data_IF_760107157723
#
_entry.id   IF_760107157723
#
_cell.length_a   1.000
_cell.length_b   1.000
_cell.length_c   1.000
_cell.angle_alpha   90.00
_cell.angle_beta   90.00
_cell.angle_gamma   90.00
#
_symmetry.space_group_name_H-M   'P 1'
#
loop_
_entity.id
_entity.type
_entity.pdbx_description
1 polymer ?
#
# COMPACT_ATOMS: atom_id res chain seq x y z
N UNK A 1 14.30 9.78 36.38
CA UNK A 1 13.69 9.94 34.95
C UNK A 1 12.48 10.95 34.84
N UNK A 2 11.46 10.88 36.28
CA UNK A 2 10.40 11.97 35.85
C UNK A 2 10.22 12.80 36.92
N UNK A 3 11.13 13.74 36.50
CA UNK A 3 11.40 15.05 37.42
C UNK A 3 10.73 15.85 36.67
N UNK A 4 10.51 16.14 35.55
CA UNK A 4 10.07 17.00 34.93
C UNK A 4 9.42 16.68 33.78
N UNK A 5 8.23 17.38 33.03
CA UNK A 5 7.64 16.76 32.00
C UNK A 5 8.36 16.13 30.68
N UNK A 6 9.65 16.84 30.58
CA UNK A 6 10.32 16.20 29.15
C UNK A 6 10.61 15.57 29.64
N UNK A 7 11.26 14.91 30.26
CA UNK A 7 12.09 14.07 30.96
C UNK A 7 11.14 12.40 31.04
N UNK A 8 9.71 12.77 31.72
CA UNK A 8 8.97 11.81 31.98
C UNK A 8 7.97 11.40 30.55
N UNK A 9 8.11 12.05 29.57
CA UNK A 9 7.76 11.80 27.79
C UNK A 9 8.35 11.28 27.62
N UNK A 10 10.03 11.48 27.99
CA UNK A 10 10.97 10.74 26.89
C UNK A 10 10.80 9.06 27.79
N UNK A 11 10.92 9.10 29.31
CA UNK A 11 10.88 7.64 29.66
C UNK A 11 9.55 6.94 29.42
N UNK A 12 8.55 7.24 29.51
CA UNK A 12 7.36 6.74 28.74
C UNK A 12 7.40 6.40 27.53
N UNK A 13 7.98 6.95 26.64
CA UNK A 13 8.59 6.52 25.24
C UNK A 13 9.66 5.16 25.16
N UNK A 14 10.81 5.42 25.99
CA UNK A 14 11.80 4.47 26.37
C UNK A 14 10.76 2.96 26.95
N UNK A 15 9.72 3.40 28.02
CA UNK A 15 8.54 2.26 28.19
C UNK A 15 8.23 1.81 26.99
N UNK A 16 7.42 2.43 26.26
CA UNK A 16 6.65 1.79 24.86
C UNK A 16 7.62 1.38 24.22
N UNK A 17 9.24 0.70 23.95
CA UNK A 17 9.66 0.57 23.22
C UNK A 17 10.31 -0.72 23.81
N UNK A 18 10.07 -1.11 25.76
CA UNK A 18 10.28 -2.07 26.11
C UNK A 18 11.45 -1.87 27.04
N UNK A 19 12.04 -0.48 26.59
CA UNK A 19 13.12 -0.18 27.96
C UNK A 19 12.72 0.14 29.21
N UNK A 20 13.10 -0.31 30.47
CA UNK A 20 11.90 -0.61 31.48
C UNK A 20 13.36 0.30 32.31
N UNK A 21 14.85 0.60 31.46
CA UNK A 21 16.01 1.51 32.28
C UNK A 21 15.47 2.63 33.10
N UNK A 22 14.58 3.07 32.65
CA UNK A 22 13.92 4.27 33.09
C UNK A 22 13.50 4.48 35.01
N UNK A 23 12.85 3.21 34.85
CA UNK A 23 12.30 2.92 35.72
C UNK A 23 12.79 2.28 37.38
N UNK A 24 14.12 1.77 36.69
CA UNK A 24 15.33 0.39 37.25
C UNK A 24 15.44 1.27 39.04
N UNK A 25 15.24 2.67 39.16
CA UNK A 25 15.05 3.19 40.76
C UNK A 25 14.10 2.85 41.00
N UNK A 26 12.91 2.15 40.86
CA UNK A 26 12.06 1.84 41.79
C UNK A 26 11.44 0.53 41.78
N UNK A 27 12.30 -0.19 42.71
CA UNK A 27 11.78 -1.50 42.74
C UNK A 27 9.68 -2.15 42.59
N UNK A 28 9.58 -3.19 42.07
CA UNK A 28 7.84 -3.26 41.73
C UNK A 28 7.61 -3.98 43.26
N UNK A 29 8.21 -4.39 43.72
CA UNK A 29 7.75 -5.10 45.34
C UNK A 29 7.14 -4.07 46.42
N UNK A 30 8.11 -2.61 46.32
CA UNK A 30 7.61 -1.51 47.10
C UNK A 30 6.78 -0.59 46.33
N UNK A 31 6.01 -0.87 44.86
CA UNK A 31 5.48 -0.01 44.63
C UNK A 31 4.52 -0.70 43.69
N UNK A 32 3.47 -1.27 44.58
CA UNK A 32 2.54 -1.85 43.62
C UNK A 32 1.64 -1.36 42.70
N UNK A 33 1.11 0.21 42.84
CA UNK A 33 0.60 0.70 42.10
C UNK A 33 0.96 1.29 40.90
N UNK A 34 2.18 1.50 40.97
CA UNK A 34 3.19 1.69 39.85
C UNK A 34 3.39 0.37 38.70
N UNK A 35 3.00 -0.60 39.19
CA UNK A 35 3.11 -1.83 38.81
C UNK A 35 1.87 -1.90 37.72
N UNK A 36 0.80 -1.92 38.47
CA UNK A 36 -0.38 -1.97 37.94
C UNK A 36 -0.39 -1.10 36.85
N UNK A 37 0.10 0.19 37.05
CA UNK A 37 -0.19 1.53 36.15
C UNK A 37 0.80 1.19 34.64
N UNK A 38 1.78 0.11 34.72
CA UNK A 38 2.50 0.11 33.67
C UNK A 38 2.51 -0.75 33.05
N UNK A 39 1.36 -2.15 33.91
CA UNK A 39 0.81 -3.46 33.30
C UNK A 39 -0.15 -2.77 32.17
N UNK A 40 -0.94 -1.64 33.07
CA UNK A 40 -2.36 -0.97 32.42
C UNK A 40 -1.90 -0.48 30.78
N UNK A 41 -0.68 0.83 31.24
CA UNK A 41 -0.37 1.11 30.08
C UNK A 41 0.18 0.34 28.80
N UNK A 42 1.15 -0.20 29.08
CA UNK A 42 1.61 -1.12 27.82
C UNK A 42 0.01 -2.06 27.36
N UNK A 43 -0.55 -3.18 28.21
CA UNK A 43 -1.48 -3.43 27.80
C UNK A 43 -2.77 -2.70 26.70
N UNK A 44 -2.58 -1.55 27.11
CA UNK A 44 -3.73 -0.40 26.29
C UNK A 44 -3.01 0.07 25.19
N UNK A 45 -1.78 0.38 25.26
CA UNK A 45 -0.82 0.94 24.23
C UNK A 45 -0.60 -0.01 22.83
N UNK A 46 -0.21 -1.55 23.41
CA UNK A 46 -0.13 -2.11 22.63
C UNK A 46 -1.35 -2.74 21.83
N UNK A 47 -2.60 -3.24 22.42
CA UNK A 47 -3.78 -3.00 21.71
C UNK A 47 -3.98 -1.83 20.64
N UNK A 48 -3.87 -0.57 20.90
CA UNK A 48 -3.44 1.26 20.08
C UNK A 48 -2.73 0.95 18.98
N UNK A 49 -1.52 0.49 19.26
CA UNK A 49 -0.63 0.33 18.06
C UNK A 49 -0.47 -0.75 17.13
N UNK A 50 -1.25 -2.05 17.60
CA UNK A 50 -1.67 -2.85 16.65
C UNK A 50 -2.89 -2.69 15.63
N UNK A 51 -3.66 -1.87 16.26
CA UNK A 51 -4.97 -1.13 15.48
C UNK A 51 -4.33 -0.12 14.38
N UNK A 52 -3.29 0.71 14.71
CA UNK A 52 -3.23 1.62 13.79
C UNK A 52 -2.49 0.88 12.88
N UNK A 53 -1.61 0.09 13.08
CA UNK A 53 -1.09 -0.85 12.18
C UNK A 53 -1.71 -1.76 11.32
N UNK A 54 -2.54 -2.35 11.59
CA UNK A 54 -2.95 -2.74 10.76
C UNK A 54 -4.29 -2.03 10.01
N UNK A 55 -4.32 -0.78 10.52
CA UNK A 55 -4.78 0.32 9.58
C UNK A 55 -4.13 0.92 8.59
N UNK A 56 -2.80 1.00 9.06
CA UNK A 56 -2.23 1.42 7.67
C UNK A 56 -1.40 0.31 7.26
N UNK A 57 -1.45 -0.59 7.31
CA UNK A 57 -1.27 -1.80 6.49
C UNK A 57 -1.92 -2.29 5.63
N UNK A 58 -3.41 -2.18 5.89
CA UNK A 58 -4.55 -2.28 5.19
C UNK A 58 -4.82 -1.06 4.01
N UNK A 59 -4.48 0.27 4.40
CA UNK A 59 -4.02 1.11 3.33
C UNK A 59 -2.94 0.88 2.10
N UNK A 60 -1.87 0.64 2.70
CA UNK A 60 -0.45 0.18 1.75
C UNK A 60 -0.93 -0.83 0.99
N UNK A 61 -1.44 -1.64 1.43
CA UNK A 61 -1.90 -3.16 0.36
C UNK A 61 -2.56 -2.88 -0.52
N UNK A 62 -4.24 -1.74 -0.37
CA UNK A 62 -4.93 -1.41 -1.27
C UNK A 62 -4.05 -0.91 -2.51
N UNK A 63 -2.57 0.47 -2.33
CA UNK A 63 -1.80 1.11 -3.21
C UNK A 63 -1.00 -0.13 -3.92
N UNK A 64 -1.31 -1.39 -3.91
CA UNK A 64 -0.57 -2.31 -4.75
C UNK A 64 -1.11 -1.94 -6.13
N UNK A 65 -2.44 -1.77 -6.56
CA UNK A 65 -2.41 -1.55 -7.75
C UNK A 65 -2.39 -0.41 -8.51
N UNK A 66 -1.20 0.99 -7.52
CA UNK A 66 -1.85 2.07 -7.74
C UNK A 66 0.29 1.84 -8.12
N UNK A 67 0.80 0.82 -7.76
CA UNK A 67 2.32 1.05 -7.87
C UNK A 67 2.55 0.32 -9.21
N UNK A 68 1.74 -0.48 -9.84
CA UNK A 68 1.90 -0.61 -11.50
C UNK A 68 1.22 0.61 -12.12
N UNK A 69 0.38 1.54 -12.09
CA UNK A 69 -0.37 2.44 -12.67
C UNK A 69 0.85 3.74 -12.41
N UNK A 70 1.71 4.01 -11.33
CA UNK A 70 2.42 4.54 -11.45
C UNK A 70 3.95 4.60 -12.03
N UNK A 71 4.21 2.91 -11.97
CA UNK A 71 5.08 2.60 -13.01
C UNK A 71 4.61 2.85 -14.52
N UNK A 72 3.73 2.34 -14.50
CA UNK A 72 3.27 3.07 -16.10
C UNK A 72 3.60 4.46 -16.51
N UNK A 73 3.13 5.02 -15.74
CA UNK A 73 3.17 6.65 -15.89
C UNK A 73 4.66 7.29 -15.62
N UNK A 74 6.16 6.24 -15.38
CA UNK A 74 6.95 6.34 -14.83
C UNK A 74 7.68 6.11 -15.99
N UNK A 75 6.87 5.04 -16.75
CA UNK A 75 7.57 4.42 -18.20
C UNK A 75 7.23 5.55 -19.47
N UNK A 76 5.88 6.16 -19.16
CA UNK A 76 5.71 6.64 -20.09
C UNK A 76 6.39 7.87 -20.27
N UNK A 77 6.57 8.39 -19.34
CA UNK A 77 7.55 9.67 -18.81
C UNK A 77 9.52 9.47 -19.47
N UNK A 78 9.35 8.37 -19.20
CA UNK A 78 10.88 7.88 -19.21
C UNK A 78 10.61 7.80 -21.27
N UNK A 79 9.70 7.25 -21.64
CA UNK A 79 9.83 7.13 -23.28
C UNK A 79 9.28 8.17 -23.99
N UNK A 80 8.74 9.32 -23.13
CA UNK A 80 8.57 10.89 -24.17
C UNK A 80 9.40 11.47 -23.87
N UNK A 81 10.40 11.92 -22.66
CA UNK A 81 11.62 12.95 -22.51
C UNK A 81 12.68 12.21 -22.49
N UNK A 82 13.17 10.96 -22.49
CA UNK A 82 14.66 10.55 -22.00
C UNK A 82 14.86 9.60 -23.22
N UNK A 83 13.88 9.22 -23.88
CA UNK A 83 14.54 8.35 -24.77
C UNK A 83 14.79 8.65 -26.56
N UNK A 84 15.49 8.40 -27.23
CA UNK A 84 16.14 8.84 -28.30
C UNK A 84 14.81 7.96 -29.51
N UNK A 85 14.75 7.70 -30.52
CA UNK A 85 14.13 7.64 -31.75
C UNK A 85 14.26 6.28 -31.94
N UNK A 86 15.57 5.38 -31.86
CA UNK A 86 16.21 4.60 -32.12
C UNK A 86 15.87 3.79 -30.93
N UNK A 87 16.33 4.08 -29.49
CA UNK A 87 16.06 3.03 -28.46
C UNK A 87 14.49 2.52 -28.20
N UNK A 88 12.98 3.65 -28.72
CA UNK A 88 12.17 3.44 -28.86
C UNK A 88 11.72 2.58 -29.53
N UNK A 89 12.35 1.98 -30.68
CA UNK A 89 12.08 1.00 -31.35
C UNK A 89 12.62 -0.72 -31.65
N UNK A 90 13.53 -0.51 -29.88
CA UNK A 90 13.93 -1.97 -29.63
C UNK A 90 13.02 -2.56 -29.01
N UNK A 91 12.74 -3.42 -29.83
CA UNK A 91 11.47 -4.72 -29.50
C UNK A 91 12.22 -5.73 -28.09
N UNK A 92 13.11 -5.58 -28.09
CA UNK A 92 13.83 -6.11 -26.23
C UNK A 92 13.50 -4.93 -25.26
N UNK A 93 13.39 -3.91 -25.31
CA UNK A 93 13.07 -2.97 -24.54
C UNK A 93 11.23 -2.74 -24.31
N UNK A 94 11.15 -2.01 -25.92
CA UNK A 94 9.41 -2.07 -25.70
C UNK A 94 8.94 -3.31 -26.82
N UNK A 95 8.66 -4.61 -25.90
CA UNK A 95 7.86 -5.26 -26.70
C UNK A 95 6.32 -4.82 -27.50
N UNK A 96 5.96 -4.99 -28.43
CA UNK A 96 4.12 -5.24 -28.88
C UNK A 96 3.22 -5.72 -28.67
N UNK A 97 3.69 -6.32 -27.24
CA UNK A 97 2.62 -7.48 -26.27
C UNK A 97 3.23 -7.39 -24.99
N UNK A 98 2.82 -6.70 -23.85
CA UNK A 98 2.74 -6.85 -22.69
C UNK A 98 1.68 -7.84 -21.72
N UNK A 99 2.41 -8.65 -21.16
CA UNK A 99 1.71 -9.81 -20.31
C UNK A 99 1.55 -8.79 -19.26
N UNK A 100 -0.19 -8.95 -18.62
CA UNK A 100 -0.39 -8.83 -17.55
C UNK A 100 -1.54 -9.43 -16.77
N UNK A 101 -1.38 -9.80 -15.12
CA UNK A 101 -2.45 -10.54 -14.33
C UNK A 101 -3.20 -9.61 -13.88
N UNK A 102 -4.93 -9.83 -14.22
CA UNK A 102 -5.20 -8.86 -13.26
C UNK A 102 -6.43 -9.97 -12.99
N UNK A 103 -7.20 -9.48 -11.59
CA UNK A 103 -8.71 -10.14 -11.13
C UNK A 103 -9.61 -10.43 -12.09
N UNK A 104 -10.65 -11.35 -12.86
CA UNK A 104 -11.42 -10.87 -13.43
C UNK A 104 -12.66 -9.73 -13.21
N UNK A 105 -13.24 -9.60 -11.65
CA UNK A 105 -13.57 -8.91 -11.14
C UNK A 105 -13.38 -7.87 -12.21
N UNK A 106 -12.14 -7.17 -11.04
CA UNK A 106 -11.51 -5.65 -11.38
C UNK A 106 -11.44 -5.57 -13.13
N UNK A 107 -10.91 -6.18 -14.36
CA UNK A 107 -10.66 -6.30 -15.48
C UNK A 107 -12.28 -6.04 -15.68
N UNK A 108 -13.30 -6.80 -15.43
CA UNK A 108 -14.70 -6.38 -15.88
C UNK A 108 -15.33 -5.12 -15.72
N UNK A 109 -14.97 -4.72 -14.54
CA UNK A 109 -15.19 -2.78 -13.68
C UNK A 109 -14.44 -1.95 -14.83
N UNK A 110 -13.41 -2.37 -14.89
CA UNK A 110 -12.99 -1.24 -15.87
C UNK A 110 -13.06 -1.56 -16.78
N UNK A 111 -13.42 -2.20 -17.56
CA UNK A 111 -14.29 -2.53 -18.80
C UNK A 111 -15.45 -2.04 -19.40
N UNK A 112 -16.14 -2.15 -18.46
CA UNK A 112 -17.60 -1.37 -18.04
C UNK A 112 -17.53 -0.21 -18.01
N UNK A 113 -16.42 0.65 -17.07
CA UNK A 113 -16.27 2.12 -17.20
C UNK A 113 -15.55 2.70 -18.49
N UNK A 114 -15.03 1.89 -19.14
CA UNK A 114 -14.38 2.87 -20.54
C UNK A 114 -15.50 2.52 -21.71
N UNK A 115 -16.24 1.39 -21.76
CA UNK A 115 -17.58 1.61 -22.43
C UNK A 115 -18.34 2.80 -22.81
N UNK A 116 -19.05 2.68 -20.66
CA UNK A 116 -19.68 3.97 -20.26
C UNK A 116 -19.24 5.06 -20.77
N UNK A 117 -17.95 5.55 -20.48
CA UNK A 117 -17.07 6.73 -21.22
C UNK A 117 -16.84 6.68 -22.79
N UNK A 118 -17.25 5.77 -23.58
CA UNK A 118 -16.90 5.64 -25.04
C UNK A 118 -15.13 5.55 -25.29
N UNK A 119 -14.53 5.42 -24.34
CA UNK A 119 -13.04 5.30 -24.07
C UNK A 119 -12.63 3.56 -24.86
N UNK A 120 -13.55 2.86 -24.87
CA UNK A 120 -13.35 1.54 -25.53
C UNK A 120 -13.14 1.33 -26.79
N UNK A 121 -12.24 2.34 -27.53
CA UNK A 121 -12.02 1.89 -29.20
C UNK A 121 -10.72 1.50 -29.32
N UNK A 122 -10.93 0.01 -29.06
CA UNK A 122 -9.46 -0.82 -29.76
C UNK A 122 -9.73 -1.32 -30.72
N UNK A 123 -10.22 -0.73 -32.17
CA UNK A 123 -9.97 -0.81 -33.41
C UNK A 123 -8.98 -1.99 -33.49
N UNK A 124 -7.40 -1.29 -33.42
CA UNK A 124 -6.40 -1.93 -33.40
C UNK A 124 -6.26 -3.41 -33.19
N UNK A 125 -6.97 -4.28 -32.43
CA UNK A 125 -6.44 -5.60 -31.90
C UNK A 125 -8.20 -6.16 -32.08
N UNK A 126 -9.15 -5.93 -33.05
CA UNK A 126 -10.77 -6.79 -32.64
C UNK A 126 -11.07 -8.03 -32.80
N UNK A 127 -10.04 -8.90 -32.59
CA UNK A 127 -9.75 -10.25 -32.19
C UNK A 127 -9.58 -10.81 -30.76
N UNK A 128 -8.73 -9.79 -30.35
CA UNK A 128 -8.54 -9.60 -29.04
C UNK A 128 -9.76 -8.90 -28.23
N UNK A 129 -10.28 -8.90 -28.77
CA UNK A 129 -11.47 -7.56 -28.14
C UNK A 129 -12.74 -8.15 -27.79
N UNK A 130 -12.79 -9.49 -28.77
CA UNK A 130 -14.15 -10.28 -28.77
C UNK A 130 -13.45 -11.00 -27.84
N UNK A 131 -12.32 -12.18 -27.90
CA UNK A 131 -11.71 -12.80 -26.60
C UNK A 131 -11.96 -12.63 -25.71
N UNK A 132 -11.64 -11.51 -25.40
CA UNK A 132 -11.89 -10.74 -23.75
C UNK A 132 -12.93 -10.42 -23.63
N UNK A 133 -13.96 -10.10 -24.30
CA UNK A 133 -15.23 -10.07 -23.71
C UNK A 133 -16.22 -11.33 -23.36
N UNK A 134 -15.68 -12.15 -24.39
CA UNK A 134 -16.14 -13.36 -24.42
C UNK A 134 -15.92 -14.08 -23.33
N UNK A 135 -14.78 -14.40 -22.65
CA UNK A 135 -14.46 -14.80 -21.71
C UNK A 135 -14.35 -13.78 -20.01
N UNK A 136 -14.93 -12.80 -20.53
CA UNK A 136 -15.02 -12.18 -19.09
C UNK A 136 -17.14 -12.03 -18.98
N UNK A 137 -17.89 -12.54 -19.96
CA UNK A 137 -19.09 -12.33 -20.27
C UNK A 137 -19.87 -10.79 -20.11
N UNK A 138 -19.09 -10.19 -21.02
CA UNK A 138 -19.71 -9.12 -21.35
C UNK A 138 -20.52 -8.68 -22.49
N UNK A 139 -21.64 -8.51 -22.24
CA UNK A 139 -22.48 -7.98 -23.32
C UNK A 139 -21.69 -6.44 -23.93
N UNK A 140 -21.50 -6.45 -25.45
CA UNK A 140 -21.72 -5.01 -26.02
C UNK A 140 -22.89 -5.03 -26.80
N UNK A 141 -23.84 -4.26 -26.17
CA UNK A 141 -24.85 -3.65 -26.29
C UNK A 141 -24.69 -2.42 -27.12
#
# INVERSE_FOLDING_TARGET
>A
MFTTFLTSLFATCLLLTGDTSSLSNWPYEKNPSLMILMILFTFIMTIYILNVFITLFGEAIKDGDSYLLRKAEHLAKIELFYLLPNQRRWKSWFPEIIHYYTSVDKARKEIKQMIEKKEWNTNVLPELKRDLLNKLHIDED
#
